data_IF_762408047822
#
_entry.id   IF_762408047822
#
_cell.length_a   1.000
_cell.length_b   1.000
_cell.length_c   1.000
_cell.angle_alpha   90.00
_cell.angle_beta   90.00
_cell.angle_gamma   90.00
#
_symmetry.space_group_name_H-M   'P 1'
#
loop_
_entity.id
_entity.type
_entity.pdbx_description
1 polymer ?
#
# COMPACT_ATOMS: atom_id res chain seq x y z
N UNK A 1 8.58 30.32 59.67
CA UNK A 1 8.58 29.46 58.66
C UNK A 1 8.35 30.08 57.69
N UNK A 2 9.53 30.86 56.82
CA UNK A 2 9.43 31.69 55.58
C UNK A 2 8.37 30.92 54.31
N UNK A 3 6.95 31.14 54.37
CA UNK A 3 6.03 30.91 53.67
C UNK A 3 6.69 31.21 52.29
N UNK A 4 7.00 32.02 51.60
CA UNK A 4 7.61 32.92 50.32
C UNK A 4 9.07 31.51 49.90
N UNK A 5 10.13 31.22 50.94
CA UNK A 5 10.91 29.88 50.42
C UNK A 5 10.15 28.59 50.34
N UNK A 6 9.47 27.95 50.76
CA UNK A 6 8.30 26.94 50.54
C UNK A 6 8.20 27.02 49.13
N UNK A 7 7.28 28.12 48.71
CA UNK A 7 6.76 28.58 47.18
C UNK A 7 7.49 28.36 46.41
N UNK A 8 9.03 28.69 46.87
CA UNK A 8 10.43 28.93 45.61
C UNK A 8 10.60 27.66 45.58
N UNK A 9 10.95 26.61 46.36
CA UNK A 9 10.83 25.06 46.33
C UNK A 9 10.53 24.61 45.67
N UNK A 10 9.03 24.50 45.80
CA UNK A 10 7.74 23.79 45.16
C UNK A 10 7.81 23.92 43.62
N UNK A 11 7.61 25.33 43.37
CA UNK A 11 8.04 25.69 42.24
C UNK A 11 9.11 25.17 41.09
N UNK A 12 10.48 25.07 41.57
CA UNK A 12 11.90 24.32 41.51
C UNK A 12 11.85 23.01 41.14
N UNK A 13 10.92 22.30 41.99
CA UNK A 13 10.85 20.82 42.21
C UNK A 13 9.64 20.15 41.01
N UNK A 14 8.56 21.38 40.85
CA UNK A 14 7.32 21.03 39.73
C UNK A 14 8.69 21.35 38.02
N UNK A 15 9.01 22.15 38.12
CA UNK A 15 9.69 22.69 36.89
C UNK A 15 10.84 21.22 36.55
N UNK A 16 11.35 21.21 37.34
CA UNK A 16 12.60 19.70 37.07
C UNK A 16 11.34 18.43 36.97
N UNK A 17 10.60 18.24 37.53
CA UNK A 17 9.71 17.31 37.32
C UNK A 17 9.32 16.80 35.90
N UNK A 18 8.75 17.95 35.11
CA UNK A 18 7.98 18.34 34.18
C UNK A 18 9.12 18.03 32.46
N UNK A 19 10.44 18.64 32.90
CA UNK A 19 11.28 18.11 32.01
C UNK A 19 12.50 16.96 32.30
N UNK A 20 11.67 16.29 33.22
CA UNK A 20 12.37 15.12 32.95
C UNK A 20 11.55 14.18 32.05
N UNK A 21 10.27 14.54 32.01
CA UNK A 21 9.28 13.49 31.33
C UNK A 21 9.42 13.63 29.86
N UNK A 22 9.83 15.06 29.61
CA UNK A 22 10.18 15.48 28.26
C UNK A 22 10.98 14.51 27.18
N UNK A 23 12.49 14.39 28.31
CA UNK A 23 13.34 14.09 28.08
C UNK A 23 13.54 12.58 27.84
N UNK A 24 12.76 12.03 28.67
CA UNK A 24 12.29 10.50 28.44
C UNK A 24 11.54 10.04 27.24
N UNK A 25 10.90 10.51 26.84
CA UNK A 25 9.79 10.39 26.01
C UNK A 25 10.40 10.89 24.75
N UNK A 26 11.62 12.01 24.71
CA UNK A 26 12.19 11.80 22.87
C UNK A 26 12.99 10.48 22.92
N UNK A 27 13.86 10.02 24.17
CA UNK A 27 14.89 9.17 24.11
C UNK A 27 14.12 7.69 23.54
N UNK A 28 12.40 7.46 24.45
CA UNK A 28 12.24 6.29 23.79
C UNK A 28 11.34 6.44 22.20
N UNK A 29 11.11 7.89 22.11
CA UNK A 29 10.95 8.14 20.58
C UNK A 29 11.80 7.48 19.61
N UNK A 30 13.15 7.85 19.83
CA UNK A 30 14.67 7.51 19.18
C UNK A 30 14.80 6.72 19.25
N UNK A 31 14.41 5.80 20.16
CA UNK A 31 14.87 3.82 19.95
C UNK A 31 13.99 3.30 18.82
N UNK A 32 12.54 3.88 19.46
CA UNK A 32 11.88 3.32 18.49
C UNK A 32 11.47 3.96 16.75
N UNK A 33 12.04 5.27 16.53
CA UNK A 33 12.49 5.44 15.45
C UNK A 33 13.69 4.48 14.94
N UNK A 34 14.50 4.22 15.89
CA UNK A 34 15.65 3.96 15.01
C UNK A 34 15.23 2.21 15.04
N UNK A 35 14.66 1.42 15.66
CA UNK A 35 13.94 0.53 15.41
C UNK A 35 13.17 0.44 14.32
N UNK A 36 12.24 1.18 13.79
CA UNK A 36 11.54 1.13 12.55
C UNK A 36 12.14 1.42 11.47
N UNK A 37 13.08 2.37 11.29
CA UNK A 37 14.03 2.80 10.35
C UNK A 37 14.70 1.34 9.87
N UNK A 38 15.11 0.32 10.71
CA UNK A 38 15.51 -0.83 10.64
C UNK A 38 14.88 -1.58 9.42
N UNK A 39 13.42 -1.62 9.48
CA UNK A 39 12.79 -2.27 8.40
C UNK A 39 12.37 -1.81 7.43
N UNK A 40 13.94 -2.09 6.24
CA UNK A 40 13.68 -1.50 5.12
C UNK A 40 12.72 -2.01 4.03
N UNK A 41 12.20 -1.03 3.02
CA UNK A 41 11.33 -1.86 2.04
C UNK A 41 12.46 -2.64 1.01
N UNK A 42 11.88 -3.64 0.74
CA UNK A 42 13.11 -4.88 -0.35
C UNK A 42 12.41 -6.44 -0.89
N UNK A 43 12.63 -7.13 0.57
CA UNK A 43 12.18 -8.25 -0.06
C UNK A 43 10.86 -9.07 0.31
N UNK A 44 9.90 -9.25 -0.96
CA UNK A 44 8.55 -9.37 -1.12
C UNK A 44 8.10 -10.50 -0.14
N UNK A 45 7.15 -9.99 0.53
CA UNK A 45 6.95 -11.27 1.80
C UNK A 45 5.36 -12.25 0.95
N UNK A 46 5.23 -13.89 2.04
CA UNK A 46 4.52 -14.44 1.36
C UNK A 46 2.98 -14.11 2.05
N UNK A 47 1.69 -14.12 1.15
CA UNK A 47 0.58 -13.58 1.33
C UNK A 47 -0.69 -14.59 0.96
N UNK A 48 -1.30 -14.66 2.02
CA UNK A 48 -2.50 -15.73 1.69
C UNK A 48 -3.61 -15.04 0.83
N UNK A 49 -3.76 -15.48 -0.67
CA UNK A 49 -4.92 -14.66 -1.49
C UNK A 49 -5.82 -15.74 -2.08
N UNK A 50 -6.71 -15.06 -1.92
CA UNK A 50 -8.31 -16.23 -2.01
C UNK A 50 -7.76 -16.43 -4.10
N UNK A 51 -8.46 -17.87 -3.80
CA UNK A 51 -8.33 -18.05 -5.44
C UNK A 51 -9.48 -17.39 -5.95
N UNK A 52 -10.91 -17.28 -5.38
CA UNK A 52 -11.88 -15.99 -6.46
C UNK A 52 -11.16 -14.51 -6.45
N UNK A 53 -10.09 -14.13 -6.19
CA UNK A 53 -9.44 -12.97 -6.57
C UNK A 53 -9.09 -13.07 -8.04
N UNK A 54 -8.35 -14.31 -7.82
CA UNK A 54 -7.62 -14.72 -9.38
C UNK A 54 -8.19 -15.36 -10.67
N UNK A 55 -9.45 -16.02 -10.04
CA UNK A 55 -10.62 -16.65 -11.05
C UNK A 55 -11.92 -16.05 -10.57
N UNK A 56 -12.66 -15.04 -11.86
CA UNK A 56 -13.94 -15.01 -11.28
C UNK A 56 -15.30 -16.14 -12.03
N UNK A 57 -15.02 -16.84 -10.97
CA UNK A 57 -15.96 -18.03 -11.19
C UNK A 57 -16.86 -17.92 -9.90
N UNK A 58 -18.03 -18.31 -10.00
CA UNK A 58 -19.40 -18.58 -8.84
C UNK A 58 -18.91 -19.81 -8.67
N UNK A 59 -18.62 -21.18 -9.04
CA UNK A 59 -18.02 -22.83 -8.57
C UNK A 59 -17.01 -22.44 -7.22
N UNK A 60 -16.55 -23.22 -6.35
CA UNK A 60 -16.02 -23.55 -5.51
C UNK A 60 -14.91 -23.63 -5.84
N UNK A 61 -13.55 -23.35 -5.94
CA UNK A 61 -12.23 -23.77 -6.40
C UNK A 61 -11.50 -24.63 -5.04
N UNK A 62 -10.52 -25.42 -5.65
CA UNK A 62 -9.42 -26.09 -4.45
C UNK A 62 -8.52 -25.97 -5.05
N UNK A 63 -6.98 -25.26 -4.40
CA UNK A 63 -7.35 -25.01 -3.09
C UNK A 63 -8.93 -23.51 -2.94
N UNK A 64 -8.70 -22.90 -2.01
CA UNK A 64 -9.30 -22.13 -1.78
C UNK A 64 -8.22 -20.99 -1.66
N UNK A 65 -6.89 -21.09 -1.42
CA UNK A 65 -6.57 -20.06 -1.22
C UNK A 65 -5.16 -20.38 -1.44
N UNK A 66 -4.49 -19.41 -1.94
CA UNK A 66 -2.82 -19.28 -2.77
C UNK A 66 -1.92 -18.89 -2.02
N UNK A 67 -0.61 -19.09 -2.33
CA UNK A 67 0.49 -18.16 -1.50
C UNK A 67 0.76 -17.36 -2.93
N UNK A 68 1.01 -15.76 -2.52
CA UNK A 68 2.10 -14.76 -3.62
C UNK A 68 2.79 -14.13 -2.87
N UNK A 69 3.88 -14.16 -3.59
CA UNK A 69 4.81 -12.98 -2.71
C UNK A 69 4.42 -11.42 -3.23
N UNK A 70 4.33 -10.27 -2.18
CA UNK A 70 3.95 -9.21 -2.07
C UNK A 70 4.75 -8.52 -1.48
N UNK A 71 4.85 -7.33 -1.78
CA UNK A 71 5.67 -5.87 -1.34
C UNK A 71 4.86 -5.09 -0.11
N UNK A 72 3.40 -5.86 0.07
CA UNK A 72 2.61 -5.08 0.93
C UNK A 72 3.26 -5.19 2.63
N UNK A 73 3.65 -4.44 3.21
CA UNK A 73 3.96 -4.15 4.31
C UNK A 73 5.87 -5.21 4.55
N UNK A 74 6.59 -5.31 3.43
CA UNK A 74 7.45 -5.66 3.69
C UNK A 74 8.65 -4.67 4.53
N UNK A 75 8.30 -3.48 4.35
CA UNK A 75 9.18 -2.58 5.40
C UNK A 75 8.88 -0.94 4.76
N UNK A 76 9.26 0.06 5.19
CA UNK A 76 8.73 1.60 5.61
C UNK A 76 9.80 1.88 4.74
N UNK A 77 9.28 2.90 3.94
CA UNK A 77 9.94 4.56 3.15
C UNK A 77 10.04 5.20 4.16
N UNK A 78 11.41 6.25 3.81
CA UNK A 78 11.72 6.84 4.52
C UNK A 78 11.23 8.18 4.19
N UNK A 79 11.35 8.37 2.61
CA UNK A 79 10.75 9.44 1.81
C UNK A 79 9.12 10.07 1.82
N UNK A 80 8.94 10.81 2.09
CA UNK A 80 7.44 11.58 1.85
C UNK A 80 7.38 11.24 0.42
N UNK A 81 5.49 10.79 0.78
CA UNK A 81 5.06 10.35 -0.92
C UNK A 81 5.88 9.47 -1.73
N UNK A 82 6.38 8.00 -0.84
CA UNK A 82 6.99 6.94 -1.13
C UNK A 82 6.30 5.89 -0.49
N UNK A 83 5.98 4.65 -1.15
CA UNK A 83 5.58 3.40 -0.18
C UNK A 83 6.59 2.33 -1.08
N UNK A 84 6.10 1.53 -0.43
CA UNK A 84 6.92 -0.05 -0.88
C UNK A 84 6.00 -0.82 -1.63
N UNK A 85 6.62 -0.58 -2.77
CA UNK A 85 6.16 -1.51 -4.39
C UNK A 85 6.70 -1.91 -5.04
N UNK A 86 6.41 -3.32 -5.47
CA UNK A 86 6.83 -3.99 -6.69
C UNK A 86 8.00 -3.21 -7.40
N UNK A 87 9.15 -3.51 -7.59
CA UNK A 87 10.00 -3.06 -8.79
C UNK A 87 10.28 -3.95 -9.69
N UNK A 88 9.91 -5.27 -9.45
CA UNK A 88 10.05 -6.46 -10.36
C UNK A 88 9.10 -7.50 -9.95
N UNK A 89 8.38 -7.79 -10.99
CA UNK A 89 7.22 -9.15 -11.14
C UNK A 89 7.28 -10.15 -11.95
N UNK A 90 6.99 -11.43 -11.95
CA UNK A 90 7.18 -12.35 -12.54
C UNK A 90 5.20 -12.59 -12.77
N UNK A 91 4.86 -13.12 -13.93
CA UNK A 91 4.05 -13.48 -14.27
C UNK A 91 3.71 -15.50 -13.77
N UNK A 92 2.77 -15.79 -13.05
CA UNK A 92 2.61 -16.88 -12.63
C UNK A 92 1.42 -17.60 -13.17
N UNK A 93 1.56 -18.99 -13.44
CA UNK A 93 0.15 -19.68 -13.83
C UNK A 93 -0.26 -20.80 -13.03
N UNK A 94 -1.19 -20.56 -11.62
CA UNK A 94 -1.82 -21.12 -10.60
C UNK A 94 -2.86 -22.18 -11.53
N UNK A 95 -2.71 -23.09 -10.55
CA UNK A 95 -3.85 -23.93 -10.80
C UNK A 95 -4.89 -24.86 -9.98
N UNK A 96 -6.24 -24.70 -9.96
CA UNK A 96 -6.98 -25.06 -9.40
C UNK A 96 -8.20 -25.68 -10.04
N UNK A 97 -8.90 -26.55 -9.31
CA UNK A 97 -10.12 -27.50 -9.42
C UNK A 97 -11.04 -27.16 -8.99
N UNK A 98 -12.29 -27.15 -9.75
CA UNK A 98 -14.06 -27.33 -9.30
C UNK A 98 -14.12 -28.56 -8.00
N UNK A 99 -14.66 -27.99 -7.25
CA UNK A 99 -14.75 -29.06 -5.95
C UNK A 99 -15.97 -30.22 -6.31
N UNK A 100 -15.59 -30.92 -6.52
CA UNK A 100 -16.29 -31.94 -6.52
C UNK A 100 -16.55 -32.57 -7.90
N UNK A 101 -15.15 -31.79 -8.99
CA UNK A 101 -14.77 -32.56 -9.91
C UNK A 101 -13.73 -32.87 -10.22
N UNK A 102 -13.16 -33.41 -11.72
CA UNK A 102 -11.63 -33.26 -11.79
C UNK A 102 -11.46 -32.66 -12.86
N UNK A 103 -11.98 -31.11 -13.47
CA UNK A 103 -11.87 -30.27 -14.17
C UNK A 103 -10.58 -29.25 -13.62
N UNK A 104 -9.99 -29.26 -14.40
CA UNK A 104 -8.78 -28.31 -13.82
C UNK A 104 -9.54 -26.44 -14.58
N UNK A 105 -8.72 -25.69 -13.41
CA UNK A 105 -9.01 -24.22 -14.15
C UNK A 105 -7.80 -23.99 -13.56
N UNK A 106 -7.14 -22.83 -14.99
CA UNK A 106 -5.93 -21.92 -14.85
C UNK A 106 -6.31 -20.43 -14.31
N UNK A 107 -5.89 -20.09 -13.58
CA UNK A 107 -5.73 -18.49 -13.04
C UNK A 107 -4.06 -17.70 -13.22
N UNK A 108 -4.39 -16.65 -13.77
CA UNK A 108 -3.21 -15.97 -13.84
C UNK A 108 -2.62 -15.27 -12.93
N UNK A 109 -1.66 -14.76 -12.31
CA UNK A 109 -1.24 -13.74 -11.08
C UNK A 109 -0.19 -13.34 -11.29
N UNK A 110 0.17 -12.31 -10.58
CA UNK A 110 1.72 -11.69 -10.43
C UNK A 110 2.04 -11.77 -8.99
N UNK A 111 3.31 -12.36 -9.38
CA UNK A 111 4.42 -13.02 -8.32
C UNK A 111 5.48 -11.38 -7.71
N UNK A 112 5.43 -11.27 -7.17
CA UNK A 112 6.65 -9.75 -6.60
C UNK A 112 7.64 -10.26 -6.43
N UNK A 113 8.96 -10.17 -7.09
CA UNK A 113 10.66 -10.87 -7.05
C UNK A 113 11.27 -9.74 -6.42
N UNK A 114 11.12 -8.52 -6.54
CA UNK A 114 11.46 -7.07 -5.98
C UNK A 114 11.07 -6.49 -5.35
N UNK A 115 10.93 -5.39 -4.05
CA UNK A 115 10.24 -4.27 -3.72
C UNK A 115 11.10 -3.00 -3.66
N UNK A 116 10.95 -2.12 -3.99
CA UNK A 116 11.48 -0.93 -3.46
C UNK A 116 10.52 0.81 -3.39
N UNK A 117 11.41 1.47 -2.64
CA UNK A 117 10.68 2.97 -2.07
C UNK A 117 10.27 3.35 -3.72
N UNK A 118 8.65 3.15 -4.54
CA UNK A 118 8.53 3.55 -5.09
C UNK A 118 7.54 4.89 -5.12
N UNK A 119 7.93 6.20 -5.60
CA UNK A 119 7.04 7.24 -5.81
C UNK A 119 5.80 6.98 -5.70
N UNK A 120 5.16 7.28 -4.78
CA UNK A 120 3.94 7.46 -4.54
C UNK A 120 3.47 8.83 -5.68
N UNK A 121 3.08 8.74 -6.99
CA UNK A 121 2.70 10.19 -8.26
C UNK A 121 2.29 11.02 -7.09
N UNK A 122 2.00 12.22 -6.47
CA UNK A 122 1.78 13.23 -5.50
C UNK A 122 0.34 13.33 -6.12
N UNK A 123 -0.12 13.32 -7.22
CA UNK A 123 -1.09 14.31 -7.85
C UNK A 123 -2.42 12.90 -7.69
N UNK A 124 -2.82 11.96 -7.52
CA UNK A 124 -4.11 10.93 -7.51
C UNK A 124 -3.56 10.14 -6.39
N UNK A 125 -4.93 10.01 -5.38
CA UNK A 125 -5.50 8.58 -5.39
C UNK A 125 -6.60 8.21 -6.23
N UNK A 126 -6.11 6.79 -6.26
CA UNK A 126 -6.55 5.81 -7.97
C UNK A 126 -7.54 5.41 -7.21
N UNK A 127 -9.23 5.97 -7.66
CA UNK A 127 -10.54 5.41 -6.62
C UNK A 127 -10.50 3.65 -7.35
N UNK A 128 -10.33 4.00 -8.79
CA UNK A 128 -10.90 2.73 -9.39
C UNK A 128 -9.58 2.74 -10.24
N UNK A 129 -8.56 1.36 -10.19
CA UNK A 129 -7.45 1.21 -10.89
C UNK A 129 -7.91 -0.22 -11.64
N UNK A 130 -7.17 -0.16 -13.07
CA UNK A 130 -7.10 -0.95 -14.49
C UNK A 130 -7.19 -2.41 -13.80
N UNK A 131 -7.97 -3.05 -13.98
CA UNK A 131 -8.28 -4.53 -13.67
C UNK A 131 -8.40 -5.11 -14.90
N UNK A 132 -7.56 -4.98 -15.49
CA UNK A 132 -8.19 -5.86 -17.00
C UNK A 132 -8.19 -7.32 -17.12
N UNK A 133 -9.32 -7.58 -16.18
CA UNK A 133 -9.43 -9.26 -16.42
C UNK A 133 -9.77 -9.85 -17.90
N UNK A 134 -8.39 -9.33 -18.20
CA UNK A 134 -8.54 -10.28 -20.22
C UNK A 134 -7.12 -10.13 -20.57
N UNK A 135 -6.81 -11.17 -21.21
CA UNK A 135 -5.54 -11.49 -21.59
C UNK A 135 -5.16 -10.14 -22.20
N UNK A 136 -3.86 -9.82 -21.79
CA UNK A 136 -3.63 -8.53 -22.94
C UNK A 136 -2.19 -9.81 -24.08
N UNK A 137 -2.19 -9.06 -25.19
CA UNK A 137 -1.47 -10.13 -25.55
C UNK A 137 -0.16 -9.56 -25.37
N UNK A 138 0.90 -10.97 -25.65
CA UNK A 138 2.23 -10.95 -25.61
C UNK A 138 3.11 -9.54 -25.49
N UNK A 139 3.46 -9.07 -24.77
CA UNK A 139 4.34 -7.32 -25.00
C UNK A 139 3.50 -6.00 -24.44
N UNK A 140 2.02 -6.33 -24.06
CA UNK A 140 0.77 -5.69 -23.58
C UNK A 140 1.11 -5.38 -22.22
N UNK A 141 0.67 -4.41 -21.76
CA UNK A 141 0.40 -4.23 -20.15
C UNK A 141 -1.02 -3.66 -20.09
N UNK A 142 -2.21 -3.69 -19.17
CA UNK A 142 -3.17 -3.35 -18.95
C UNK A 142 -2.79 -1.85 -18.12
N UNK A 143 -3.57 -0.88 -18.43
CA UNK A 143 -3.19 0.22 -18.32
C UNK A 143 -4.46 1.35 -18.90
N UNK A 144 -4.84 2.57 -18.16
CA UNK A 144 -5.85 3.29 -18.02
C UNK A 144 -5.74 4.23 -19.49
N UNK A 145 -6.90 4.50 -20.24
CA UNK A 145 -7.14 4.53 -21.62
C UNK A 145 -7.66 6.04 -21.64
N UNK A 146 -8.40 6.43 -20.27
CA UNK A 146 -9.58 7.43 -20.33
C UNK A 146 -9.51 7.51 -18.62
N UNK A 147 -8.80 8.73 -18.20
CA UNK A 147 -9.45 8.81 -16.78
C UNK A 147 -10.05 10.20 -16.34
N UNK A 148 -10.46 10.00 -14.84
CA UNK A 148 -11.14 11.50 -14.39
C UNK A 148 -10.08 11.91 -13.62
N UNK A 149 -10.12 13.17 -13.25
CA UNK A 149 -9.75 13.36 -11.96
C UNK A 149 -10.77 13.87 -11.26
N UNK A 150 -10.64 13.63 -10.08
CA UNK A 150 -12.04 14.17 -9.10
C UNK A 150 -11.56 14.29 -7.63
N UNK A 151 -11.92 15.18 -6.98
CA UNK A 151 -11.02 15.89 -5.60
C UNK A 151 -12.08 15.19 -4.59
N UNK A 152 -11.75 14.65 -3.64
CA UNK A 152 -12.12 13.61 -2.75
C UNK A 152 -12.31 14.89 -1.61
N UNK A 153 -12.92 15.17 -0.50
CA UNK A 153 -12.80 15.74 0.59
C UNK A 153 -13.59 14.97 2.30
N UNK A 154 -12.63 15.37 2.45
CA UNK A 154 -12.25 14.47 3.85
C UNK A 154 -12.46 15.53 5.19
N UNK A 155 -13.19 15.20 6.44
CA UNK A 155 -13.57 16.00 7.49
C UNK A 155 -12.72 15.28 7.94
N UNK A 156 -11.91 16.30 8.73
CA UNK A 156 -10.99 15.85 10.16
C UNK A 156 -11.84 15.60 11.50
N UNK A 157 -12.33 14.93 11.99
CA UNK A 157 -12.70 14.68 13.19
C UNK A 157 -12.23 15.06 14.35
N UNK A 158 -11.29 15.64 14.36
CA UNK A 158 -10.79 16.28 15.71
C UNK A 158 -10.65 17.68 15.64
N UNK A 159 -10.40 18.06 14.40
CA UNK A 159 -10.61 19.51 14.10
C UNK A 159 -11.80 19.98 13.45
N UNK A 160 -12.16 19.17 13.07
CA UNK A 160 -13.78 19.58 12.17
C UNK A 160 -13.00 20.40 10.57
N UNK A 161 -12.22 20.33 10.38
CA UNK A 161 -11.39 20.99 9.15
C UNK A 161 -11.79 20.09 7.57
N UNK A 162 -12.10 20.77 6.81
CA UNK A 162 -12.41 20.01 5.77
C UNK A 162 -11.02 19.98 4.80
N UNK A 163 -10.68 18.70 4.12
CA UNK A 163 -9.10 18.89 3.76
C UNK A 163 -9.46 17.96 2.19
N UNK A 164 -9.53 18.79 0.98
CA UNK A 164 -9.31 18.02 -0.37
C UNK A 164 -8.19 17.10 -0.76
N UNK A 165 -8.39 16.03 -1.32
CA UNK A 165 -7.39 15.46 -1.93
C UNK A 165 -7.87 15.07 -3.36
N UNK A 166 -7.07 15.76 -3.92
CA UNK A 166 -6.99 14.54 -6.03
C UNK A 166 -6.84 13.26 -5.98
N UNK A 167 -7.56 12.70 -6.68
CA UNK A 167 -8.42 11.02 -6.87
C UNK A 167 -8.45 11.47 -8.39
N UNK A 168 -8.16 10.19 -8.77
CA UNK A 168 -7.88 9.67 -10.07
C UNK A 168 -9.11 8.63 -10.36
N UNK A 169 -9.65 8.67 -11.16
CA UNK A 169 -10.75 8.04 -11.62
C UNK A 169 -10.47 7.22 -12.77
N UNK A 170 -10.06 5.93 -13.19
CA UNK A 170 -9.90 5.19 -14.38
C UNK A 170 -11.16 4.75 -15.01
N UNK A 171 -11.72 5.56 -15.95
CA UNK A 171 -12.93 5.40 -16.94
C UNK A 171 -12.95 4.18 -17.47
N UNK A 172 -11.69 4.06 -18.28
CA UNK A 172 -11.63 3.16 -19.36
C UNK A 172 -10.70 2.73 -19.39
N UNK A 173 -10.09 1.04 -19.35
CA UNK A 173 -9.26 0.32 -19.12
C UNK A 173 -9.30 -0.49 -20.50
N UNK A 174 -7.50 -0.72 -21.21
CA UNK A 174 -7.38 -1.98 -21.96
C UNK A 174 -5.81 -2.09 -22.65
N UNK A 175 -5.74 -2.56 -23.19
CA UNK A 175 -4.14 -3.86 -23.53
C UNK A 175 -3.21 -1.85 -23.99
N UNK A 176 -2.14 -1.55 -23.61
CA UNK A 176 -1.37 -1.08 -23.93
C UNK A 176 0.39 -1.45 -24.09
N UNK A 177 1.24 -1.07 -25.70
CA UNK A 177 2.59 -1.21 -25.55
C UNK A 177 3.11 -0.84 -24.23
N UNK A 178 4.02 -1.49 -23.95
CA UNK A 178 5.31 -1.23 -22.66
C UNK A 178 5.81 0.09 -22.98
N UNK A 179 5.74 0.72 -24.36
CA UNK A 179 6.14 2.15 -24.20
C UNK A 179 5.10 2.93 -24.18
N UNK A 180 3.78 2.59 -23.81
CA UNK A 180 2.99 3.43 -23.61
C UNK A 180 1.57 3.58 -24.64
N UNK A 181 2.37 3.40 -26.09
CA UNK A 181 1.59 3.76 -27.28
C UNK A 181 0.54 2.69 -27.03
N UNK A 182 -0.59 3.03 -28.11
CA UNK A 182 -2.19 2.80 -28.19
C UNK A 182 -1.73 2.10 -29.21
N UNK A 183 -1.93 0.78 -29.92
CA UNK A 183 -1.84 0.62 -31.13
C UNK A 183 -2.68 0.87 -32.35
N UNK A 184 -2.38 1.69 -33.42
CA UNK A 184 -3.32 2.11 -33.99
C UNK A 184 -4.32 1.20 -34.71
N UNK A 185 -5.74 0.53 -34.41
CA UNK A 185 -6.32 -0.33 -34.87
C UNK A 185 -6.70 0.07 -36.43
N UNK A 186 -6.74 -0.30 -37.30
CA UNK A 186 -6.86 -0.78 -38.79
C UNK A 186 -8.13 -1.67 -38.44
#
# INVERSE_FOLDING_TARGET
MNTSLVLFLIGVLVSCCLCRSSTYNYMKFKEHNTYVVGFKCGTPQPRIVNSSTIIKDTKDLHPRQTVLYKCDCTGVCIEEGTYCGPKKTENVTLYFRYLGTQEIVTGHAVNETDCDCINIHPDFTVLYQCDCTGVCQQGMICSAIEFEEITLYFKNLETSELFGALARNETACGCVLENGKIPDCK
#
